data_IF_171324631305
#
_entry.id   IF_171324631305
#
_cell.length_a   1.000
_cell.length_b   1.000
_cell.length_c   1.000
_cell.angle_alpha   90.00
_cell.angle_beta   90.00
_cell.angle_gamma   90.00
#
_symmetry.space_group_name_H-M   'P 1'
#
loop_
_entity.id
_entity.type
_entity.pdbx_description
1 polymer ?
#
# COMPACT_ATOMS: atom_id res chain seq x y z
N UNK A 1 13.28 1.84 15.76
CA UNK A 1 11.66 2.64 15.79
C UNK A 1 11.18 1.53 14.78
N UNK A 2 9.78 1.79 14.76
CA UNK A 2 8.96 0.22 14.17
C UNK A 2 8.41 1.04 13.08
N UNK A 3 8.84 0.80 11.94
CA UNK A 3 7.90 1.23 10.56
C UNK A 3 6.19 1.42 10.50
N UNK A 4 5.72 0.57 11.31
CA UNK A 4 4.16 0.11 11.63
C UNK A 4 3.76 1.18 12.55
N UNK A 5 4.48 1.89 13.23
CA UNK A 5 4.97 3.36 13.75
C UNK A 5 4.54 4.47 13.21
N UNK A 6 4.72 4.37 11.97
CA UNK A 6 5.37 5.01 11.36
C UNK A 6 3.98 5.15 10.42
N UNK A 7 3.64 3.80 9.99
CA UNK A 7 2.65 4.15 8.82
C UNK A 7 1.12 4.79 8.57
N UNK A 8 1.42 5.04 7.56
CA UNK A 8 -0.10 5.87 7.31
C UNK A 8 0.17 7.36 7.77
N UNK A 9 1.47 7.88 8.09
CA UNK A 9 2.17 8.73 8.08
C UNK A 9 2.20 9.67 6.86
N UNK A 10 1.96 11.15 6.40
CA UNK A 10 1.95 11.64 5.38
C UNK A 10 3.29 12.30 5.30
N UNK A 11 4.09 11.89 4.06
CA UNK A 11 5.12 12.60 4.08
C UNK A 11 5.11 14.01 3.70
N UNK A 12 5.70 15.23 3.95
CA UNK A 12 5.18 16.68 2.96
C UNK A 12 6.80 17.24 3.06
N UNK A 13 6.54 17.47 1.72
CA UNK A 13 7.86 18.97 1.65
C UNK A 13 8.06 20.21 1.88
N UNK A 14 8.97 20.64 2.40
CA UNK A 14 8.67 21.59 3.18
C UNK A 14 9.08 22.81 2.47
N UNK A 15 9.86 22.84 1.73
CA UNK A 15 10.64 23.88 0.64
C UNK A 15 9.29 23.90 -0.20
N UNK A 16 8.22 23.38 -0.71
CA UNK A 16 7.04 24.08 -1.53
C UNK A 16 5.80 23.83 -0.83
N UNK A 17 5.62 23.16 0.51
CA UNK A 17 4.61 22.50 0.81
C UNK A 17 4.08 21.63 0.19
N UNK A 18 4.82 20.64 -0.25
CA UNK A 18 4.18 19.65 -1.37
C UNK A 18 3.84 18.68 -0.72
N UNK A 19 2.45 17.80 -0.84
CA UNK A 19 2.45 16.19 -0.27
C UNK A 19 2.69 15.48 -1.53
N UNK A 20 3.93 14.80 -0.73
CA UNK A 20 4.32 13.48 -1.43
C UNK A 20 3.92 12.22 -1.51
N UNK A 21 3.00 11.97 -0.41
CA UNK A 21 2.58 10.48 -0.65
C UNK A 21 2.29 10.11 1.31
N UNK A 22 1.71 8.81 1.49
CA UNK A 22 1.92 8.04 2.59
C UNK A 22 2.85 7.34 2.62
N UNK A 23 3.84 7.27 4.15
CA UNK A 23 5.45 6.14 3.81
C UNK A 23 4.05 4.59 3.72
N UNK A 24 5.07 4.01 3.14
CA UNK A 24 4.64 2.82 2.52
C UNK A 24 5.58 1.44 2.86
N UNK A 25 6.68 2.46 2.93
CA UNK A 25 8.31 1.37 3.18
C UNK A 25 9.71 2.06 3.53
N UNK A 26 10.92 1.48 3.34
CA UNK A 26 12.17 1.73 3.37
C UNK A 26 13.10 0.99 2.21
N UNK A 27 14.09 1.46 1.82
CA UNK A 27 14.91 1.52 0.87
C UNK A 27 16.04 1.13 1.83
N UNK A 28 16.59 0.07 2.23
CA UNK A 28 18.06 -0.22 3.15
C UNK A 28 18.89 -0.68 1.70
N UNK A 29 20.48 -0.25 2.17
CA UNK A 29 21.42 0.00 1.43
C UNK A 29 21.89 -2.03 1.52
N UNK A 30 22.03 -2.65 0.19
CA UNK A 30 21.96 -3.89 0.06
C UNK A 30 23.41 -4.60 1.21
N UNK A 31 24.22 -3.71 1.29
CA UNK A 31 25.56 -4.08 1.82
C UNK A 31 25.85 -3.92 3.19
N UNK A 32 25.44 -2.61 3.86
CA UNK A 32 25.24 -2.29 5.10
C UNK A 32 23.98 -2.43 6.06
N UNK A 33 23.26 -2.72 5.03
CA UNK A 33 21.78 -2.45 5.45
C UNK A 33 20.91 -1.39 6.26
N UNK A 34 21.99 -0.04 6.06
CA UNK A 34 21.48 1.12 6.29
C UNK A 34 20.20 1.41 5.63
N UNK A 35 19.47 2.26 6.31
CA UNK A 35 18.18 2.81 5.82
C UNK A 35 18.22 4.01 5.24
N UNK A 36 18.37 4.07 3.96
CA UNK A 36 18.75 5.15 2.79
C UNK A 36 17.71 6.05 2.64
N UNK A 37 16.56 5.21 2.26
CA UNK A 37 15.36 6.16 1.70
C UNK A 37 14.31 5.13 2.38
N UNK A 38 13.27 6.29 2.75
CA UNK A 38 11.71 5.98 2.51
C UNK A 38 11.12 5.87 1.17
N UNK A 39 10.04 5.42 1.32
CA UNK A 39 9.40 5.21 -0.15
C UNK A 39 7.65 5.55 -0.03
N UNK A 40 7.08 6.33 -0.56
CA UNK A 40 5.92 6.61 -0.11
C UNK A 40 4.76 5.80 -1.46
N UNK A 41 3.62 5.49 -1.11
CA UNK A 41 2.40 5.39 -2.29
C UNK A 41 2.37 5.15 -3.38
N UNK A 42 3.10 6.73 -3.33
CA UNK A 42 2.54 7.18 -4.83
C UNK A 42 4.65 7.40 -5.46
N UNK A 43 5.39 6.36 -4.94
CA UNK A 43 6.74 5.71 -5.47
C UNK A 43 7.79 6.70 -4.99
N UNK A 44 7.73 7.93 -4.46
CA UNK A 44 8.01 8.67 -4.47
C UNK A 44 9.43 8.59 -3.26
N UNK A 45 10.79 9.09 -3.30
CA UNK A 45 12.02 7.92 -2.27
C UNK A 45 11.94 9.56 -1.87
N UNK A 46 12.40 9.49 -0.62
CA UNK A 46 12.83 10.53 0.34
C UNK A 46 14.10 9.86 1.08
N UNK A 47 15.15 10.75 1.35
CA UNK A 47 16.50 10.47 1.82
C UNK A 47 15.75 10.41 3.61
N UNK A 48 16.49 9.14 4.01
CA UNK A 48 16.13 8.67 5.76
C UNK A 48 16.49 10.09 6.25
N UNK A 49 18.02 10.44 6.20
CA UNK A 49 18.44 11.38 7.21
C UNK A 49 17.98 12.90 7.17
N UNK A 50 17.45 13.31 5.69
CA UNK A 50 16.58 14.45 5.62
C UNK A 50 15.41 14.43 6.72
N UNK A 51 14.62 13.52 7.00
CA UNK A 51 12.91 13.34 7.77
C UNK A 51 13.66 13.77 9.17
N UNK A 52 12.20 15.16 9.25
CA UNK A 52 11.89 15.38 10.49
C UNK A 52 10.35 14.73 10.96
N UNK A 53 10.39 13.60 11.88
CA UNK A 53 9.52 13.38 12.55
C UNK A 53 8.48 14.13 13.29
N UNK A 54 7.16 14.43 13.01
CA UNK A 54 6.24 15.23 13.44
C UNK A 54 5.68 13.67 13.85
N UNK A 55 4.57 14.63 15.33
CA UNK A 55 3.15 13.52 15.59
C UNK A 55 2.39 12.64 14.76
N UNK A 56 2.46 13.35 13.19
CA UNK A 56 1.17 12.95 12.45
C UNK A 56 2.29 12.91 11.38
N UNK A 57 2.94 13.71 11.10
CA UNK A 57 3.71 13.92 9.03
C UNK A 57 5.14 13.87 9.66
N UNK A 58 5.28 13.29 8.76
CA UNK A 58 6.65 13.31 8.16
C UNK A 58 7.35 14.63 7.35
N UNK A 59 7.91 15.54 7.62
CA UNK A 59 8.84 16.04 6.88
C UNK A 59 9.99 16.34 6.25
N UNK A 60 10.08 16.61 5.36
CA UNK A 60 11.37 16.36 4.49
C UNK A 60 11.80 17.61 3.51
N UNK A 61 13.22 18.21 3.86
CA UNK A 61 13.56 19.34 2.77
C UNK A 61 13.74 18.76 0.99
N UNK A 62 13.65 17.31 0.95
CA UNK A 62 13.93 17.16 -0.27
C UNK A 62 12.52 16.95 -1.50
N UNK A 63 12.89 17.09 -2.40
CA UNK A 63 11.43 17.06 -3.51
C UNK A 63 10.87 15.45 -3.58
N UNK A 64 11.53 14.71 -2.68
CA UNK A 64 11.43 13.32 -3.61
C UNK A 64 11.89 12.66 -4.92
N UNK A 65 12.47 11.73 -5.00
CA UNK A 65 12.96 11.29 -6.28
C UNK A 65 11.95 10.33 -6.69
N UNK A 66 11.20 10.59 -8.34
CA UNK A 66 10.66 9.28 -8.93
C UNK A 66 11.07 8.01 -9.10
N UNK A 67 12.11 7.90 -9.30
CA UNK A 67 13.11 6.94 -9.31
C UNK A 67 14.10 6.45 -8.39
N UNK A 68 13.83 5.31 -8.34
CA UNK A 68 15.87 5.30 -7.57
C UNK A 68 16.36 3.82 -8.28
N UNK A 69 17.52 4.59 -8.50
CA UNK A 69 18.63 3.97 -9.19
C UNK A 69 19.85 3.12 -8.34
N UNK A 70 19.58 1.69 -8.17
CA UNK A 70 20.76 1.22 -7.06
C UNK A 70 20.68 -0.12 -6.76
N UNK A 71 21.94 -1.11 -6.30
CA UNK A 71 21.60 -1.99 -5.24
C UNK A 71 21.60 -1.85 -4.04
N UNK A 72 19.80 -1.79 -3.97
CA UNK A 72 18.74 -1.86 -2.26
C UNK A 72 18.10 -2.61 -2.45
N UNK A 73 17.85 -2.81 -0.84
CA UNK A 73 16.24 -3.97 -1.18
C UNK A 73 15.09 -2.59 0.04
N UNK A 74 14.20 -2.63 -1.57
CA UNK A 74 12.78 -1.94 -1.17
C UNK A 74 12.02 -3.12 -0.50
N UNK A 75 11.53 -2.98 0.85
CA UNK A 75 10.64 -3.31 1.69
C UNK A 75 9.86 -2.71 2.02
N UNK A 76 8.40 -2.87 1.61
CA UNK A 76 7.06 -2.49 2.12
C UNK A 76 6.61 -3.09 2.82
N UNK A 77 5.39 -2.63 4.16
CA UNK A 77 4.50 -2.78 4.97
C UNK A 77 3.66 -4.07 4.04
N UNK A 78 3.46 -5.22 4.48
CA UNK A 78 2.68 -6.30 3.83
C UNK A 78 3.65 -6.87 2.75
N UNK A 79 4.78 -6.49 2.30
CA UNK A 79 5.45 -7.26 1.72
C UNK A 79 5.29 -8.91 2.16
N UNK A 80 5.41 -9.66 0.75
CA UNK A 80 5.05 -11.31 0.76
C UNK A 80 6.72 -11.83 1.12
N UNK A 81 6.96 -12.49 2.38
CA UNK A 81 8.17 -13.28 2.25
C UNK A 81 7.84 -14.52 1.71
N UNK A 82 9.04 -14.62 1.14
CA UNK A 82 9.54 -15.95 0.07
C UNK A 82 11.01 -16.55 1.05
N UNK A 83 10.93 -18.06 1.07
CA UNK A 83 12.21 -18.94 1.10
C UNK A 83 13.17 -18.66 -0.65
N UNK A 84 14.32 -18.99 -0.36
CA UNK A 84 14.94 -19.22 -1.57
C UNK A 84 14.31 -20.30 -2.26
N UNK A 85 13.54 -21.27 -2.13
CA UNK A 85 12.60 -22.44 -2.32
C UNK A 85 11.51 -21.89 -3.05
N UNK A 86 11.43 -20.89 -2.97
CA UNK A 86 9.99 -20.38 -3.42
C UNK A 86 8.82 -20.62 -2.73
N UNK A 87 8.89 -21.26 -1.30
CA UNK A 87 8.22 -21.52 -0.30
C UNK A 87 7.58 -20.23 0.53
N UNK A 88 6.22 -19.44 0.44
CA UNK A 88 5.73 -18.55 1.24
C UNK A 88 6.18 -18.83 2.64
N UNK A 89 6.05 -17.73 3.23
CA UNK A 89 6.43 -17.65 4.80
C UNK A 89 5.96 -16.70 5.70
N UNK A 90 4.92 -15.47 5.18
CA UNK A 90 4.13 -14.89 5.58
C UNK A 90 4.24 -13.62 4.94
N UNK A 91 3.55 -12.40 5.80
CA UNK A 91 4.27 -10.88 5.07
C UNK A 91 4.77 -10.37 5.86
N UNK A 92 4.93 -9.14 5.61
CA UNK A 92 6.10 -8.25 6.10
C UNK A 92 5.19 -7.50 7.26
N UNK A 93 4.70 -7.87 8.44
CA UNK A 93 3.87 -6.84 9.14
C UNK A 93 4.68 -5.55 9.84
N UNK A 94 6.32 -5.98 10.01
CA UNK A 94 6.46 -4.49 10.67
C UNK A 94 8.04 -4.44 10.50
N UNK A 95 8.60 -3.77 10.68
CA UNK A 95 10.25 -3.27 10.02
C UNK A 95 10.78 -2.54 11.08
N UNK A 96 11.97 -2.95 12.19
CA UNK A 96 12.81 -2.59 12.67
C UNK A 96 14.41 -2.21 12.14
N UNK A 97 14.33 -0.78 11.98
CA UNK A 97 15.23 -0.19 11.50
C UNK A 97 16.15 0.81 12.33
N UNK A 98 16.12 0.48 14.05
CA UNK A 98 17.15 1.01 14.77
C UNK A 98 18.63 0.86 13.89
N UNK A 99 19.61 1.85 14.26
CA UNK A 99 21.01 2.02 14.00
C UNK A 99 22.25 0.63 14.67
N UNK A 100 21.36 -0.03 16.06
CA UNK A 100 21.62 -0.73 17.04
C UNK A 100 21.16 -1.89 16.53
N UNK A 101 19.41 -2.82 15.67
CA UNK A 101 19.33 -4.08 15.41
C UNK A 101 17.87 -3.59 13.97
N UNK A 102 17.92 -4.43 13.10
CA UNK A 102 17.47 -4.43 11.94
C UNK A 102 17.03 -5.82 11.42
N UNK A 103 15.38 -5.92 11.94
CA UNK A 103 14.71 -6.99 11.35
C UNK A 103 13.33 -6.64 10.91
N UNK A 104 12.71 -7.72 10.42
CA UNK A 104 11.77 -7.86 9.90
C UNK A 104 10.73 -8.45 10.82
N UNK A 105 9.55 -8.18 10.99
CA UNK A 105 8.26 -9.26 11.47
C UNK A 105 7.80 -9.62 10.70
N UNK A 106 7.49 -11.03 10.83
CA UNK A 106 6.72 -11.66 10.13
C UNK A 106 5.72 -12.75 10.72
N UNK A 107 4.67 -12.78 11.10
CA UNK A 107 3.74 -13.34 11.90
C UNK A 107 4.23 -13.96 13.33
N UNK A 108 4.72 -12.34 13.87
CA UNK A 108 5.26 -12.29 15.00
C UNK A 108 6.46 -13.23 15.19
N UNK A 109 7.26 -13.87 14.17
CA UNK A 109 8.83 -14.19 14.39
C UNK A 109 9.58 -13.01 13.50
N UNK A 110 10.79 -12.42 14.42
CA UNK A 110 11.69 -11.80 14.22
C UNK A 110 13.21 -12.30 13.00
N UNK A 111 12.96 -11.84 11.88
CA UNK A 111 13.48 -12.08 10.95
C UNK A 111 15.10 -11.24 11.16
N UNK A 112 16.01 -11.52 10.73
CA UNK A 112 17.25 -10.35 10.85
C UNK A 112 17.36 -10.02 9.09
N UNK A 113 17.46 -8.62 8.98
CA UNK A 113 17.79 -7.94 7.48
C UNK A 113 18.50 -8.76 7.17
N UNK A 114 19.54 -9.40 7.23
CA UNK A 114 21.17 -10.31 6.42
C UNK A 114 20.80 -11.43 6.07
N UNK A 115 19.27 -11.46 6.09
CA UNK A 115 18.82 -12.91 5.75
C UNK A 115 17.64 -12.37 4.04
N UNK A 116 18.00 -11.19 3.96
CA UNK A 116 17.11 -10.70 2.66
C UNK A 116 18.01 -11.00 1.72
N UNK A 117 18.17 -11.43 0.67
CA UNK A 117 19.10 -12.12 -0.43
C UNK A 117 18.64 -10.34 -1.09
N UNK A 118 16.94 -10.42 -1.91
CA UNK A 118 16.59 -9.83 -2.74
C UNK A 118 15.17 -9.40 -2.01
N UNK A 119 14.69 -7.94 -2.41
CA UNK A 119 13.71 -6.87 -2.08
C UNK A 119 12.80 -6.41 -3.06
N UNK A 120 11.90 -6.37 -3.61
CA UNK A 120 10.90 -5.46 -4.11
C UNK A 120 9.57 -5.16 -3.36
N UNK A 121 9.00 -3.95 -3.44
CA UNK A 121 7.84 -3.71 -2.98
C UNK A 121 7.31 -4.04 -2.19
N UNK A 122 6.58 -5.60 -3.69
CA UNK A 122 5.98 -6.69 -2.86
C UNK A 122 6.14 -7.79 -2.51
N UNK A 123 7.61 -7.62 -2.47
CA UNK A 123 8.25 -9.50 -1.91
C UNK A 123 9.21 -9.04 -1.23
N UNK A 124 10.21 -10.18 -0.82
CA UNK A 124 11.49 -9.85 -0.39
C UNK A 124 11.49 -11.96 -0.26
N UNK A 125 12.80 -12.26 -0.64
CA UNK A 125 13.51 -13.57 -1.02
C UNK A 125 14.33 -13.88 0.59
N UNK A 126 14.70 -14.63 1.02
CA UNK A 126 14.92 -14.96 2.55
C UNK A 126 15.96 -16.36 2.58
N UNK A 127 17.51 -15.91 2.87
CA UNK A 127 18.57 -17.07 2.68
C UNK A 127 17.80 -17.61 4.14
N UNK A 128 17.89 -19.49 4.28
CA UNK A 128 18.41 -20.45 4.92
C UNK A 128 19.45 -19.59 6.31
N UNK A 129 20.08 -19.06 5.72
CA UNK A 129 21.77 -19.28 6.33
C UNK A 129 22.27 -17.55 6.20
N UNK A 130 21.43 -16.79 6.04
CA UNK A 130 21.90 -15.41 5.70
C UNK A 130 22.61 -15.29 4.34
N UNK A 131 22.91 -14.30 4.17
CA UNK A 131 24.08 -14.18 2.56
C UNK A 131 25.16 -15.20 2.93
N UNK A 132 25.37 -15.77 2.35
CA UNK A 132 26.35 -16.36 1.99
C UNK A 132 26.73 -16.34 0.47
N UNK A 133 27.40 -15.50 0.39
CA UNK A 133 27.51 -15.32 -1.22
C UNK A 133 26.15 -14.74 -2.38
N UNK A 134 26.09 -14.17 -2.98
CA UNK A 134 25.21 -13.76 -3.52
C UNK A 134 25.09 -14.69 -4.64
N UNK A 135 23.89 -15.23 -5.00
CA UNK A 135 22.98 -15.83 -5.90
C UNK A 135 22.47 -14.64 -6.88
N UNK A 136 23.23 -13.98 -7.57
CA UNK A 136 22.59 -13.16 -8.64
C UNK A 136 21.35 -14.31 -9.55
N UNK A 137 20.37 -13.83 -9.31
CA UNK A 137 19.36 -14.55 -10.19
C UNK A 137 19.36 -13.43 -11.04
N UNK A 138 19.78 -13.76 -12.53
CA UNK A 138 20.05 -13.30 -13.51
C UNK A 138 18.91 -13.80 -13.95
N UNK A 139 18.30 -12.33 -14.89
CA UNK A 139 17.16 -12.46 -14.74
C UNK A 139 16.94 -13.38 -15.99
N UNK A 140 16.13 -14.81 -15.46
CA UNK A 140 15.84 -15.81 -16.26
C UNK A 140 14.98 -15.11 -17.29
N UNK A 141 15.94 -15.59 -18.56
CA UNK A 141 15.15 -15.07 -19.64
C UNK A 141 13.55 -15.89 -19.80
N UNK A 142 12.36 -15.24 -19.85
CA UNK A 142 11.14 -15.85 -20.12
C UNK A 142 11.17 -15.74 -21.40
N UNK A 143 11.72 -17.51 -21.31
CA UNK A 143 11.52 -18.17 -22.95
C UNK A 143 10.31 -17.92 -23.74
N UNK A 144 10.05 -16.90 -24.94
CA UNK A 144 8.89 -16.20 -25.22
C UNK A 144 8.31 -17.67 -25.86
N UNK A 145 6.71 -18.03 -25.39
CA UNK A 145 6.08 -18.47 -25.62
C UNK A 145 5.82 -18.02 -27.46
N UNK A 146 6.28 -19.05 -28.08
CA UNK A 146 6.38 -18.90 -29.70
C UNK A 146 4.87 -18.42 -30.31
N UNK A 147 5.18 -17.38 -30.92
CA UNK A 147 3.94 -16.35 -31.67
C UNK A 147 3.74 -17.10 -32.25
N UNK A 148 1.51 -17.79 -32.08
CA UNK A 148 1.23 -18.26 -33.26
C UNK A 148 1.32 -18.00 -34.96
N UNK A 149 1.79 -19.20 -35.32
CA UNK A 149 2.19 -18.87 -36.70
C UNK A 149 1.04 -18.41 -37.43
N UNK A 150 0.67 -17.01 -38.21
CA UNK A 150 0.12 -16.93 -38.71
C UNK A 150 -0.22 -17.46 -40.04
N UNK A 151 -1.19 -19.10 -40.35
CA UNK A 151 -2.04 -19.22 -41.34
C UNK A 151 -2.70 -18.73 -42.50
N UNK A 152 -2.22 -18.66 -43.32
CA UNK A 152 -2.75 -17.71 -44.62
C UNK A 152 -4.03 -18.77 -45.15
N UNK A 153 -5.31 -17.40 -45.02
CA UNK A 153 -6.30 -17.66 -46.09
C UNK A 153 -6.91 -18.76 -46.27
N UNK A 154 -8.05 -18.89 -45.49
CA UNK A 154 -9.72 -18.95 -46.66
C UNK A 154 -10.94 -18.41 -46.44
N UNK A 155 -10.79 -17.83 -47.38
CA UNK A 155 -12.22 -16.82 -47.98
C UNK A 155 -13.75 -17.05 -46.91
N UNK A 156 -14.48 -16.57 -46.28
CA UNK A 156 -15.67 -16.58 -46.04
C UNK A 156 -16.68 -15.13 -46.00
N UNK A 157 -17.75 -14.87 -45.96
CA UNK A 157 -17.94 -13.63 -45.73
C UNK A 157 -18.91 -13.54 -44.41
N UNK A 158 -18.27 -12.09 -43.62
CA UNK A 158 -19.38 -11.17 -42.89
C UNK A 158 -20.53 -11.77 -42.45
N UNK A 159 -20.54 -11.53 -40.87
CA UNK A 159 -21.44 -11.34 -39.82
C UNK A 159 -20.75 -10.81 -38.79
N UNK A 160 -21.42 -9.57 -38.98
CA UNK A 160 -21.01 -8.54 -37.46
C UNK A 160 -22.07 -9.12 -36.06
N UNK A 161 -21.54 -9.42 -35.62
CA UNK A 161 -22.15 -9.70 -34.08
C UNK A 161 -21.75 -8.90 -32.87
N UNK A 162 -22.53 -7.63 -32.86
CA UNK A 162 -21.68 -7.03 -31.72
C UNK A 162 -22.27 -7.31 -30.10
N UNK A 163 -20.93 -7.33 -29.41
CA UNK A 163 -20.90 -8.04 -27.87
C UNK A 163 -20.10 -6.84 -27.21
N UNK A 164 -21.19 -6.14 -27.17
CA UNK A 164 -20.39 -4.99 -25.90
C UNK A 164 -20.03 -6.09 -24.48
N UNK A 165 -19.16 -6.22 -24.54
CA UNK A 165 -18.49 -6.98 -22.91
C UNK A 165 -18.10 -5.82 -21.82
N UNK A 166 -19.56 -5.77 -20.69
CA UNK A 166 -19.54 -5.83 -20.18
C UNK A 166 -18.17 -6.02 -18.70
N UNK A 167 -17.35 -5.42 -18.22
CA UNK A 167 -16.60 -5.80 -17.49
C UNK A 167 -17.13 -5.54 -16.05
N UNK A 168 -17.30 -6.19 -15.14
CA UNK A 168 -18.21 -6.87 -13.65
C UNK A 168 -16.99 -6.11 -12.94
N UNK A 169 -17.80 -5.54 -11.92
CA UNK A 169 -16.80 -5.30 -10.38
C UNK A 169 -16.67 -6.21 -9.56
N UNK A 170 -15.45 -6.81 -9.07
CA UNK A 170 -15.19 -7.63 -8.13
C UNK A 170 -15.92 -7.50 -7.07
N UNK A 171 -16.69 -8.77 -6.32
CA UNK A 171 -17.03 -9.41 -5.31
C UNK A 171 -16.41 -9.02 -4.32
N UNK A 172 -17.01 -7.85 -3.70
CA UNK A 172 -17.42 -7.58 -2.61
C UNK A 172 -18.26 -8.41 -1.69
N UNK A 173 -17.52 -9.12 -0.74
CA UNK A 173 -18.27 -10.08 0.34
C UNK A 173 -19.44 -9.12 0.84
N UNK A 174 -20.36 -9.31 0.57
CA UNK A 174 -21.79 -9.02 0.86
C UNK A 174 -22.11 -9.32 2.68
N UNK A 175 -21.44 -8.10 3.07
CA UNK A 175 -22.30 -8.52 5.01
C UNK A 175 -23.89 -8.18 4.75
N UNK A 176 -24.29 -8.88 5.28
CA UNK A 176 -26.23 -9.50 5.21
C UNK A 176 -26.63 -8.24 5.80
N UNK A 177 -26.51 -6.68 5.42
CA UNK A 177 -26.95 -5.44 6.06
C UNK A 177 -28.23 -5.59 6.23
N UNK A 178 -28.93 -5.56 7.08
CA UNK A 178 -30.26 -5.85 7.18
C UNK A 178 -31.02 -4.42 6.99
N UNK A 179 -32.13 -3.85 6.30
CA UNK A 179 -32.48 -2.50 5.56
C UNK A 179 -33.26 -1.69 6.53
N UNK A 180 -33.84 -2.39 7.95
CA UNK A 180 -34.37 -1.56 8.78
C UNK A 180 -33.68 -1.58 9.60
N UNK A 181 -32.29 -1.50 9.69
CA UNK A 181 -31.27 -0.69 11.11
C UNK A 181 -30.54 0.49 10.34
N UNK A 182 -31.01 0.83 9.45
CA UNK A 182 -30.54 2.55 8.21
C UNK A 182 -30.84 3.69 9.13
N UNK A 183 -32.41 3.52 9.68
CA UNK A 183 -33.04 4.24 10.33
C UNK A 183 -33.78 5.67 9.52
N UNK A 184 -34.21 6.80 10.50
CA UNK A 184 -34.00 7.65 9.86
C UNK A 184 -33.11 8.91 8.94
N UNK A 185 -31.85 8.08 8.40
CA UNK A 185 -30.55 8.56 8.59
C UNK A 185 -30.87 8.44 6.40
N UNK A 186 -31.64 7.25 6.09
CA UNK A 186 -31.50 6.64 4.65
C UNK A 186 -31.41 7.79 3.79
N UNK A 187 -31.75 9.23 4.27
CA UNK A 187 -31.77 10.55 3.08
C UNK A 187 -30.60 10.60 2.97
N UNK A 188 -29.10 10.35 3.72
CA UNK A 188 -27.65 10.47 3.76
C UNK A 188 -27.37 10.20 2.87
N UNK A 189 -27.93 8.77 2.08
CA UNK A 189 -26.71 7.95 1.61
C UNK A 189 -27.00 8.60 -0.01
N UNK A 190 -25.99 8.02 -0.73
CA UNK A 190 -25.57 9.08 -1.93
C UNK A 190 -24.86 10.00 -1.77
N UNK A 191 -24.98 11.07 -0.53
CA UNK A 191 -24.59 12.74 -0.25
C UNK A 191 -23.21 12.61 -0.13
N UNK A 192 -22.45 13.89 -0.40
CA UNK A 192 -21.31 13.96 -0.02
C UNK A 192 -21.11 14.90 1.62
N UNK A 193 -20.21 14.63 2.20
CA UNK A 193 -20.37 15.30 2.82
C UNK A 193 -19.37 16.42 2.99
N UNK A 194 -19.38 17.80 3.67
CA UNK A 194 -18.89 19.20 2.72
C UNK A 194 -17.75 20.10 3.97
N UNK A 195 -17.34 18.61 5.21
CA UNK A 195 -16.80 18.83 6.49
C UNK A 195 -16.36 17.68 6.89
N UNK A 196 -15.31 17.70 7.25
CA UNK A 196 -14.21 16.58 8.05
C UNK A 196 -15.06 15.95 9.48
N UNK A 197 -15.63 15.50 9.81
CA UNK A 197 -16.15 14.45 11.07
C UNK A 197 -15.45 13.10 11.68
N UNK A 198 -14.70 14.00 12.62
CA UNK A 198 -13.43 12.98 13.78
C UNK A 198 -14.19 12.69 14.65
N UNK A 199 -13.64 11.72 15.80
CA UNK A 199 -13.95 11.64 16.52
C UNK A 199 -12.52 12.40 17.68
N UNK A 200 -13.06 12.66 19.02
CA UNK A 200 -11.87 13.24 19.74
C UNK A 200 -10.24 12.02 19.88
N UNK A 201 -10.44 10.95 19.87
CA UNK A 201 -9.65 10.68 19.52
C UNK A 201 -9.31 9.72 18.34
N UNK A 202 -9.78 10.11 17.52
CA UNK A 202 -9.61 10.21 15.68
C UNK A 202 -9.81 8.28 15.15
N UNK A 203 -10.08 8.05 15.97
CA UNK A 203 -10.60 6.72 15.40
C UNK A 203 -11.40 6.72 14.89
N UNK A 204 -12.34 7.33 14.43
CA UNK A 204 -13.36 7.79 13.15
C UNK A 204 -13.17 8.84 12.41
N UNK A 205 -12.84 8.86 11.19
CA UNK A 205 -12.78 10.05 10.50
C UNK A 205 -13.46 10.49 8.98
N UNK A 206 -14.19 10.49 8.87
CA UNK A 206 -14.94 10.88 7.29
C UNK A 206 -14.49 12.37 7.15
N UNK A 207 -13.48 12.14 5.63
CA UNK A 207 -12.99 13.68 5.45
C UNK A 207 -14.06 14.46 4.60
N UNK A 208 -13.90 15.55 4.16
CA UNK A 208 -14.55 16.46 3.34
C UNK A 208 -14.89 15.68 1.91
N UNK A 209 -15.87 15.90 1.26
CA UNK A 209 -16.51 15.18 0.07
C UNK A 209 -16.62 13.62 0.14
N UNK A 210 -16.43 13.07 1.24
CA UNK A 210 -16.60 11.45 1.44
C UNK A 210 -17.80 11.07 0.75
N UNK A 211 -18.57 10.26 0.24
CA UNK A 211 -19.62 9.87 -0.09
C UNK A 211 -20.38 8.81 0.83
N UNK A 212 -21.35 9.14 1.02
CA UNK A 212 -21.75 8.65 2.21
C UNK A 212 -22.67 7.21 1.99
N UNK A 213 -21.89 6.28 1.95
CA UNK A 213 -22.79 4.87 2.40
C UNK A 213 -23.12 4.26 3.05
N UNK A 214 -24.26 2.87 3.26
CA UNK A 214 -24.60 2.26 4.36
C UNK A 214 -23.38 1.97 5.50
N UNK A 215 -22.46 1.14 4.92
CA UNK A 215 -21.50 0.90 5.84
C UNK A 215 -20.75 2.18 6.37
N UNK A 216 -20.91 3.49 6.02
CA UNK A 216 -20.00 5.03 6.71
C UNK A 216 -21.40 5.22 7.58
N UNK A 217 -22.61 5.12 7.46
CA UNK A 217 -23.86 5.32 8.36
C UNK A 217 -23.75 4.03 9.54
N UNK A 218 -23.62 2.99 9.29
CA UNK A 218 -23.53 1.96 10.54
C UNK A 218 -22.17 2.56 11.15
N UNK A 219 -21.39 2.72 10.85
CA UNK A 219 -19.66 3.00 11.59
C UNK A 219 -19.79 4.53 11.93
N UNK A 220 -20.49 5.49 11.61
CA UNK A 220 -20.93 6.80 12.25
C UNK A 220 -21.92 6.24 13.64
N UNK A 221 -22.87 5.60 13.29
CA UNK A 221 -23.96 5.08 14.45
C UNK A 221 -23.11 4.25 15.76
N UNK A 222 -22.09 3.91 15.42
CA UNK A 222 -21.24 2.90 16.52
C UNK A 222 -20.29 3.86 16.38
N UNK A 223 -19.84 4.57 15.88
CA UNK A 223 -18.81 5.90 16.71
C UNK A 223 -19.86 7.04 17.63
N UNK A 224 -21.04 7.09 17.45
CA UNK A 224 -22.10 8.32 18.18
C UNK A 224 -21.94 9.18 16.85
N UNK A 225 -21.16 9.59 16.22
CA UNK A 225 -21.04 10.95 14.85
C UNK A 225 -22.28 10.88 13.93
N UNK A 226 -23.05 10.08 14.04
CA UNK A 226 -24.02 10.02 12.94
C UNK A 226 -24.86 11.18 12.36
N UNK A 227 -24.84 12.33 13.58
CA UNK A 227 -25.80 13.23 14.25
C UNK A 227 -24.77 14.47 13.34
N UNK A 228 -23.44 14.18 13.56
CA UNK A 228 -22.29 15.13 12.97
C UNK A 228 -22.30 14.84 11.33
N UNK A 229 -22.53 13.72 11.10
CA UNK A 229 -22.74 13.40 9.62
C UNK A 229 -23.57 14.49 8.93
N UNK A 230 -25.06 14.04 9.34
CA UNK A 230 -26.33 14.25 8.83
C UNK A 230 -26.42 16.43 8.73
N UNK A 231 -25.65 17.08 9.85
CA UNK A 231 -25.23 17.99 10.08
C UNK A 231 -24.53 18.79 9.09
N UNK A 232 -23.41 18.01 8.72
CA UNK A 232 -22.01 18.44 7.88
C UNK A 232 -22.45 18.15 6.23
N UNK A 233 -23.36 17.14 6.01
CA UNK A 233 -23.75 16.59 4.37
C UNK A 233 -24.55 18.14 3.78
N UNK A 234 -24.13 18.39 2.62
CA UNK A 234 -25.00 18.94 2.13
C UNK A 234 -26.20 18.49 0.97
N UNK A 235 -26.80 19.15 0.26
CA UNK A 235 -27.78 19.08 -0.62
C UNK A 235 -26.94 18.37 -1.93
#
# INVERSE_FOLDING_TARGET
MLLSSLSGMKVICVKNAEYLGILSGVVLDAETYVTKYIFTDTNMFVPFDDLIFGKDVLFSAHMGESAYAGTSLKISLGANLYSEKGKYLGKTDDLCFNSKRKYVLCENKKIAVNRIIAASGDYAILSAHGKKDRIYLTATEVQAIPAPQSASSSDNPVETVNVAAEVQPENDAAVNVNPDDIGDYAYLIGKRTTKEVSDIGRSFVVMAGTLITDRLIQNAKKAGKLSEIASKSGE
#
